data_IF_784429648198
#
_entry.id   IF_784429648198
#
_cell.length_a   1.000
_cell.length_b   1.000
_cell.length_c   1.000
_cell.angle_alpha   90.00
_cell.angle_beta   90.00
_cell.angle_gamma   90.00
#
_symmetry.space_group_name_H-M   'P 1'
#
loop_
_entity.id
_entity.type
_entity.pdbx_description
1 polymer ?
#
# COMPACT_ATOMS: atom_id res chain seq x y z
N UNK A 1 -23.16 -21.76 -11.05
CA UNK A 1 -21.86 -21.00 -10.55
C UNK A 1 -22.66 -19.75 -10.00
N UNK A 2 -22.80 -19.82 -8.65
CA UNK A 2 -23.22 -18.19 -8.52
C UNK A 2 -22.48 -17.21 -8.92
N UNK A 3 -22.34 -16.16 -9.54
CA UNK A 3 -21.57 -15.05 -9.61
C UNK A 3 -21.24 -14.33 -8.56
N UNK A 4 -20.02 -14.12 -8.37
CA UNK A 4 -19.47 -12.88 -7.32
C UNK A 4 -20.55 -12.19 -7.06
N UNK A 5 -21.41 -11.87 -5.94
CA UNK A 5 -22.59 -10.74 -5.50
C UNK A 5 -21.27 -9.73 -5.30
N UNK A 6 -21.55 -8.53 -6.22
CA UNK A 6 -21.24 -7.02 -5.37
C UNK A 6 -21.53 -7.03 -3.73
N UNK A 7 -20.18 -6.73 -2.88
CA UNK A 7 -20.73 -5.84 -1.64
C UNK A 7 -20.31 -4.83 -1.53
N UNK A 8 -21.84 -4.23 -1.56
CA UNK A 8 -21.62 -2.46 -1.98
C UNK A 8 -21.74 -2.39 -0.25
N UNK A 9 -21.13 -2.65 0.89
CA UNK A 9 -20.81 -2.01 1.91
C UNK A 9 -19.44 -1.75 2.51
N UNK A 10 -18.92 -2.11 1.21
CA UNK A 10 -17.09 -1.97 1.36
C UNK A 10 -17.01 -1.12 0.24
N UNK A 11 -18.09 -0.49 -0.67
CA UNK A 11 -17.72 0.86 -1.59
C UNK A 11 -18.09 1.91 -0.75
N UNK A 12 -17.03 2.86 -1.01
CA UNK A 12 -17.15 4.39 -0.75
C UNK A 12 -16.83 5.05 -1.30
N UNK A 13 -17.37 6.51 -2.11
CA UNK A 13 -17.49 7.83 -2.26
C UNK A 13 -15.53 8.32 -2.42
N UNK A 14 -14.77 8.24 -3.19
CA UNK A 14 -13.39 8.83 -3.09
C UNK A 14 -13.33 10.35 -3.56
N UNK A 15 -14.28 10.25 -5.07
CA UNK A 15 -14.14 11.25 -5.68
C UNK A 15 -15.24 11.78 -6.46
N UNK A 16 -15.72 12.97 -6.10
CA UNK A 16 -17.23 13.47 -6.82
C UNK A 16 -17.28 14.93 -6.45
N UNK A 17 -17.72 15.55 -8.11
CA UNK A 17 -17.74 17.29 -8.26
C UNK A 17 -18.89 17.56 -8.32
N UNK A 18 -19.96 16.60 -8.34
CA UNK A 18 -21.06 17.09 -8.02
C UNK A 18 -22.11 17.08 -6.36
N UNK A 19 -21.34 15.93 -5.77
CA UNK A 19 -21.58 15.41 -4.44
C UNK A 19 -20.70 15.68 -3.83
N UNK A 20 -19.98 16.95 -3.27
CA UNK A 20 -18.52 16.65 -2.30
C UNK A 20 -18.74 16.54 -1.15
N UNK A 21 -19.92 16.47 -0.68
CA UNK A 21 -20.71 16.40 0.90
C UNK A 21 -20.59 14.70 0.92
N UNK A 22 -20.77 13.71 -0.24
CA UNK A 22 -20.58 12.03 -0.04
C UNK A 22 -19.51 11.66 -0.15
N UNK A 23 -18.29 12.39 -0.33
CA UNK A 23 -16.48 11.94 -0.27
C UNK A 23 -16.61 11.29 1.14
N UNK A 24 -16.26 10.26 1.40
CA UNK A 24 -15.91 9.31 2.81
C UNK A 24 -16.93 8.55 3.05
N UNK A 25 -18.20 9.02 2.47
CA UNK A 25 -19.55 8.20 2.97
C UNK A 25 -19.48 6.39 2.06
N UNK A 26 -19.98 5.77 2.83
CA UNK A 26 -20.03 4.38 2.24
C UNK A 26 -21.56 4.16 1.56
N UNK A 27 -21.44 4.19 0.20
CA UNK A 27 -22.69 3.77 -0.79
C UNK A 27 -23.53 3.12 -0.64
N UNK A 28 -23.05 1.63 0.23
CA UNK A 28 -25.13 1.19 1.22
C UNK A 28 -25.32 2.48 2.04
N UNK A 29 -24.89 2.92 2.51
CA UNK A 29 -25.12 4.51 3.76
C UNK A 29 -26.46 5.30 3.07
N UNK A 30 -25.09 5.38 1.80
CA UNK A 30 -25.91 6.61 0.77
C UNK A 30 -27.55 6.13 0.27
N UNK A 31 -27.35 4.89 0.45
CA UNK A 31 -28.96 3.99 -0.24
C UNK A 31 -29.40 4.08 0.80
N UNK A 32 -29.12 3.37 1.82
CA UNK A 32 -30.61 3.42 2.95
C UNK A 32 -30.91 4.43 3.44
N UNK A 33 -30.26 5.75 3.45
CA UNK A 33 -30.85 6.88 3.51
C UNK A 33 -31.70 7.31 2.99
N UNK A 34 -31.64 7.31 1.52
CA UNK A 34 -32.41 7.49 0.37
C UNK A 34 -33.73 6.84 0.18
N UNK A 35 -33.85 5.15 0.68
CA UNK A 35 -34.47 4.74 0.00
C UNK A 35 -34.03 3.64 -0.95
N UNK A 36 -32.84 3.33 -1.71
CA UNK A 36 -32.89 3.11 -2.36
C UNK A 36 -31.82 1.82 -3.00
N UNK A 37 -31.57 1.11 -4.21
CA UNK A 37 -30.53 0.26 -4.37
C UNK A 37 -29.74 0.57 -4.42
N UNK A 38 -28.06 0.28 -3.77
CA UNK A 38 -27.00 0.59 -4.13
C UNK A 38 -26.61 0.95 -5.43
N UNK A 39 -27.05 -0.26 -6.13
CA UNK A 39 -26.53 -0.23 -7.48
C UNK A 39 -27.07 0.93 -8.31
N UNK A 40 -28.36 1.15 -8.09
CA UNK A 40 -29.40 2.61 -8.89
C UNK A 40 -28.36 3.85 -8.13
N UNK A 41 -28.35 3.89 -6.97
CA UNK A 41 -27.47 5.16 -6.46
C UNK A 41 -26.30 5.38 -6.81
N UNK A 42 -25.49 4.22 -7.12
CA UNK A 42 -24.50 3.90 -8.21
C UNK A 42 -24.42 5.07 -9.58
N UNK A 43 -25.27 4.51 -10.22
CA UNK A 43 -25.60 4.66 -11.21
C UNK A 43 -26.35 6.24 -11.39
N UNK A 44 -26.81 6.27 -10.50
CA UNK A 44 -27.67 8.14 -10.42
C UNK A 44 -26.07 8.85 -9.93
N UNK A 45 -25.76 8.94 -9.45
CA UNK A 45 -24.86 9.49 -8.80
C UNK A 45 -23.55 9.88 -9.88
N UNK A 46 -23.42 8.14 -10.20
CA UNK A 46 -22.19 8.57 -11.99
C UNK A 46 -22.90 9.61 -13.20
N UNK A 47 -24.18 9.51 -13.27
CA UNK A 47 -24.68 10.01 -14.45
C UNK A 47 -25.04 11.87 -13.79
N UNK A 48 -24.96 11.95 -12.82
CA UNK A 48 -24.56 13.75 -12.37
C UNK A 48 -23.00 13.94 -12.30
N UNK A 49 -22.23 13.21 -12.47
CA UNK A 49 -20.95 13.66 -12.46
C UNK A 49 -20.50 13.83 -14.20
N UNK A 50 -20.05 15.36 -13.91
CA UNK A 50 -19.32 15.63 -15.36
C UNK A 50 -18.38 14.56 -15.77
N UNK A 51 -18.19 14.39 -17.33
CA UNK A 51 -17.55 13.69 -17.74
C UNK A 51 -17.61 11.69 -17.51
N UNK A 52 -18.73 11.55 -16.59
CA UNK A 52 -18.64 10.36 -15.27
C UNK A 52 -17.53 9.95 -14.71
N UNK A 53 -16.91 11.02 -14.08
CA UNK A 53 -15.46 10.61 -13.24
C UNK A 53 -15.79 10.43 -11.71
N UNK A 54 -17.32 9.84 -11.47
CA UNK A 54 -17.08 9.35 -9.93
C UNK A 54 -16.38 8.46 -9.99
N UNK A 55 -15.64 8.28 -8.86
CA UNK A 55 -14.69 7.88 -8.02
C UNK A 55 -15.25 6.84 -7.06
N UNK A 56 -14.88 5.71 -6.91
CA UNK A 56 -15.79 4.79 -5.72
C UNK A 56 -14.44 3.76 -5.39
N UNK A 57 -13.82 3.59 -3.91
CA UNK A 57 -12.61 2.50 -3.77
C UNK A 57 -13.88 1.28 -3.18
N UNK A 58 -13.76 0.19 -3.56
CA UNK A 58 -14.49 -1.12 -3.64
C UNK A 58 -13.13 -2.27 -2.69
N UNK A 59 -13.45 -2.85 -1.80
CA UNK A 59 -12.77 -4.00 -1.46
C UNK A 59 -12.94 -4.98 -2.06
N UNK A 60 -12.49 -5.32 -3.20
CA UNK A 60 -12.44 -6.34 -3.90
C UNK A 60 -12.52 -8.10 -3.46
N UNK A 61 -11.24 -8.38 -2.35
CA UNK A 61 -10.60 -9.21 -2.15
C UNK A 61 -9.52 -8.88 -0.35
N UNK A 62 -9.60 -10.20 0.27
CA UNK A 62 -8.30 -10.00 1.13
C UNK A 62 -8.92 -9.07 2.21
N UNK A 63 -9.98 -8.83 2.27
CA UNK A 63 -10.62 -8.05 3.73
C UNK A 63 -11.10 -9.14 5.35
N UNK A 64 -11.23 -10.52 4.72
CA UNK A 64 -11.18 -11.37 6.00
C UNK A 64 -9.89 -11.03 7.02
N UNK A 65 -10.60 -10.00 8.44
CA UNK A 65 -8.98 -10.02 9.33
C UNK A 65 -9.06 -11.49 9.94
N UNK A 66 -9.62 -12.22 10.17
CA UNK A 66 -9.17 -13.45 10.53
C UNK A 66 -8.30 -14.50 10.17
N UNK A 67 -8.71 -14.17 8.45
CA UNK A 67 -7.99 -15.65 7.25
C UNK A 67 -6.37 -14.48 6.95
N UNK A 68 -6.63 -13.04 7.30
CA UNK A 68 -5.23 -12.84 7.15
C UNK A 68 -4.50 -12.84 8.18
N UNK A 69 -5.00 -12.80 9.32
CA UNK A 69 -3.83 -13.16 10.47
C UNK A 69 -3.25 -14.23 10.21
N UNK A 70 -4.34 -15.04 10.37
CA UNK A 70 -3.64 -17.07 9.75
C UNK A 70 -2.53 -16.95 8.90
N UNK A 71 -2.63 -15.97 7.42
CA UNK A 71 -1.78 -16.09 6.50
C UNK A 71 -0.59 -15.34 6.94
N UNK A 72 -0.94 -14.16 7.46
CA UNK A 72 0.42 -13.62 7.79
C UNK A 72 1.06 -13.94 9.31
N UNK A 73 0.63 -15.01 9.80
CA UNK A 73 1.20 -15.72 10.67
C UNK A 73 2.20 -17.02 10.47
N UNK A 74 1.25 -17.63 9.25
CA UNK A 74 2.28 -18.52 8.97
C UNK A 74 3.74 -18.25 8.06
N UNK A 75 4.65 -19.30 8.49
CA UNK A 75 6.22 -19.35 8.12
C UNK A 75 6.11 -19.72 6.36
N UNK A 76 5.60 -20.13 6.01
CA UNK A 76 5.25 -20.34 4.57
C UNK A 76 4.61 -19.60 3.85
N UNK A 77 3.96 -18.81 4.67
CA UNK A 77 3.37 -17.04 3.83
C UNK A 77 4.61 -16.26 3.62
N UNK A 78 5.10 -16.03 2.14
CA UNK A 78 5.89 -14.51 2.27
C UNK A 78 4.79 -13.54 1.70
N UNK A 79 5.51 -12.29 1.32
CA UNK A 79 4.81 -10.98 1.32
C UNK A 79 5.59 -11.20 0.01
N UNK A 80 4.52 -10.91 -1.12
CA UNK A 80 4.65 -10.49 -2.62
C UNK A 80 2.75 -10.62 -3.33
N UNK A 81 3.40 -9.58 -4.54
CA UNK A 81 2.62 -9.38 -5.66
C UNK A 81 2.47 -7.48 -5.15
N UNK A 82 2.48 -6.72 -6.13
CA UNK A 82 1.95 -5.49 -6.01
C UNK A 82 1.50 -5.33 -7.66
N UNK A 83 0.20 -4.74 -8.25
CA UNK A 83 -0.52 -4.73 -8.87
C UNK A 83 -0.58 -3.50 -9.57
N UNK A 84 0.11 -2.27 -8.68
CA UNK A 84 0.14 -0.67 -9.03
C UNK A 84 0.80 -0.49 -10.06
N UNK A 85 1.96 -1.11 -10.56
CA UNK A 85 2.99 -1.24 -11.67
C UNK A 85 1.72 -0.90 -13.40
N UNK A 86 1.05 -2.14 -13.47
CA UNK A 86 -0.09 -1.95 -14.44
C UNK A 86 -1.17 -1.16 -14.16
N UNK A 87 -1.90 -1.19 -12.96
CA UNK A 87 -2.85 -0.61 -12.42
C UNK A 87 -2.80 0.84 -11.89
N UNK A 88 -1.39 1.70 -12.38
CA UNK A 88 -1.73 2.99 -11.56
C UNK A 88 -1.99 4.26 -11.06
N UNK A 89 -3.55 3.87 -11.75
CA UNK A 89 -4.81 5.03 -11.69
C UNK A 89 -5.50 4.38 -10.36
N UNK A 90 -5.65 3.28 -10.47
CA UNK A 90 -6.71 2.31 -9.51
C UNK A 90 -6.07 2.15 -8.58
N UNK A 91 -4.58 1.23 -8.18
CA UNK A 91 -3.78 0.87 -6.88
C UNK A 91 -2.81 1.23 -6.81
N UNK A 92 -2.71 1.24 -5.29
CA UNK A 92 -1.24 1.75 -4.94
C UNK A 92 -1.06 0.94 -3.78
N UNK A 93 -0.02 -0.25 -3.91
CA UNK A 93 0.46 -1.03 -2.86
C UNK A 93 1.92 -0.55 -2.43
N UNK A 94 2.23 0.48 -2.83
CA UNK A 94 3.85 0.89 -2.13
C UNK A 94 3.69 1.06 -0.99
N UNK A 95 2.57 1.32 0.47
CA UNK A 95 3.01 1.97 1.21
C UNK A 95 2.55 0.00 2.38
N UNK A 96 2.42 -0.94 1.49
CA UNK A 96 2.26 -2.48 1.76
C UNK A 96 3.43 -2.84 3.31
N UNK A 97 4.41 -2.46 3.22
CA UNK A 97 5.49 -2.32 4.23
C UNK A 97 4.88 -1.72 5.12
N UNK A 98 4.73 -0.34 5.85
CA UNK A 98 4.40 0.97 6.76
C UNK A 98 2.88 -0.42 6.74
N UNK A 99 2.10 -0.44 6.44
CA UNK A 99 0.72 -0.88 6.65
C UNK A 99 0.76 -2.39 7.34
N UNK A 100 1.76 -3.24 7.01
CA UNK A 100 2.63 -5.01 7.41
C UNK A 100 2.50 -3.91 9.10
N UNK A 101 3.39 -2.89 8.94
CA UNK A 101 3.59 -2.67 10.51
C UNK A 101 2.96 -2.16 11.56
N UNK A 102 2.10 -0.92 10.64
CA UNK A 102 1.45 0.04 11.38
C UNK A 102 -0.12 -0.71 12.04
N UNK A 103 -0.73 -1.53 10.61
CA UNK A 103 -1.91 -2.09 10.56
C UNK A 103 -2.10 -3.54 11.40
N UNK A 104 -0.95 -4.25 10.62
CA UNK A 104 -1.29 -5.81 11.37
C UNK A 104 -0.15 -6.32 11.97
N UNK A 105 0.86 -5.40 12.27
CA UNK A 105 1.89 -5.53 13.93
C UNK A 105 1.24 -5.05 14.86
N UNK A 106 1.28 -3.47 14.65
CA UNK A 106 0.41 -2.63 16.37
C UNK A 106 -1.14 -3.00 16.31
N UNK A 107 -1.85 -3.12 15.22
CA UNK A 107 -2.98 -2.87 15.79
C UNK A 107 -3.91 -4.03 15.99
N UNK A 108 -3.46 -4.97 14.81
CA UNK A 108 -4.21 -6.15 14.76
C UNK A 108 -3.36 -7.04 15.76
N UNK A 109 -1.98 -7.03 15.96
CA UNK A 109 -1.33 -8.18 16.76
C UNK A 109 -1.40 -9.50 15.69
N UNK A 110 -0.96 -9.48 14.32
CA UNK A 110 -1.09 -10.49 13.68
C UNK A 110 -0.03 -11.46 13.94
N UNK A 111 1.09 -10.69 13.67
CA UNK A 111 2.35 -11.25 14.16
C UNK A 111 3.83 -10.13 15.15
N UNK A 112 4.83 -10.52 15.41
CA UNK A 112 5.38 -9.64 16.15
C UNK A 112 6.27 -8.85 15.19
N UNK A 113 6.93 -7.85 15.65
CA UNK A 113 7.28 -7.19 14.90
C UNK A 113 9.04 -7.75 14.35
N UNK A 114 9.33 -8.37 14.63
CA UNK A 114 10.53 -8.75 14.43
C UNK A 114 10.37 -9.97 13.26
N UNK A 115 9.25 -10.70 13.25
CA UNK A 115 8.49 -11.89 12.20
C UNK A 115 8.41 -10.61 10.82
N UNK A 116 7.80 -9.33 11.70
CA UNK A 116 7.14 -8.68 10.10
C UNK A 116 8.58 -8.23 9.90
N UNK A 117 9.41 -7.90 10.49
CA UNK A 117 10.42 -7.26 9.63
C UNK A 117 11.60 -8.64 8.85
N UNK A 118 11.14 -9.47 9.79
CA UNK A 118 12.14 -10.82 8.77
C UNK A 118 11.29 -11.12 7.10
N UNK A 119 9.97 -10.75 6.94
CA UNK A 119 9.23 -11.18 6.30
C UNK A 119 9.59 -10.06 5.20
N UNK A 120 9.34 -8.94 5.75
CA UNK A 120 10.04 -7.54 4.82
C UNK A 120 11.58 -8.18 4.33
N UNK A 121 12.33 -8.18 5.07
CA UNK A 121 13.81 -8.19 4.80
C UNK A 121 14.85 -9.30 4.29
N UNK A 122 14.79 -10.66 5.40
CA UNK A 122 15.80 -11.33 5.18
C UNK A 122 15.07 -12.59 4.19
N UNK A 123 13.44 -12.77 4.16
CA UNK A 123 12.77 -13.48 3.64
C UNK A 123 12.70 -13.20 2.60
N UNK A 124 12.75 -12.36 1.97
CA UNK A 124 13.33 -11.78 0.40
C UNK A 124 14.34 -11.78 0.19
N UNK A 125 15.39 -11.28 0.57
CA UNK A 125 16.74 -11.78 0.83
C UNK A 125 17.08 -13.11 0.17
N UNK A 126 16.51 -14.19 1.00
CA UNK A 126 16.37 -15.52 1.04
C UNK A 126 16.05 -16.14 -0.16
N UNK A 127 14.78 -15.57 -0.81
CA UNK A 127 14.02 -15.94 -1.50
C UNK A 127 14.43 -15.81 -3.32
N UNK A 128 15.26 -14.74 -3.20
CA UNK A 128 15.40 -14.23 -4.33
C UNK A 128 17.21 -14.01 -4.56
N UNK A 129 17.79 -14.82 -3.29
CA UNK A 129 19.44 -15.02 -3.32
C UNK A 129 19.96 -14.23 -3.33
N UNK A 130 19.92 -13.28 -2.59
CA UNK A 130 20.64 -12.18 -2.44
C UNK A 130 21.60 -12.04 -0.90
N UNK A 131 22.69 -12.57 -1.30
CA UNK A 131 23.84 -12.84 -0.86
C UNK A 131 24.40 -11.87 0.22
N UNK A 132 24.25 -10.50 0.40
CA UNK A 132 24.75 -9.27 0.85
C UNK A 132 23.83 -8.23 1.36
N UNK A 133 22.52 -8.87 1.40
CA UNK A 133 21.65 -7.80 1.66
C UNK A 133 20.51 -8.80 2.46
N UNK A 134 19.00 -8.01 3.02
CA UNK A 134 18.36 -8.66 3.78
C UNK A 134 18.48 -8.04 5.11
N UNK A 135 20.04 -8.87 5.92
CA UNK A 135 20.34 -8.28 7.13
C UNK A 135 21.04 -7.65 7.50
N UNK A 136 21.14 -7.20 9.13
CA UNK A 136 21.80 -6.36 9.40
C UNK A 136 22.89 -6.74 9.90
N UNK A 137 24.12 -6.87 9.14
CA UNK A 137 25.17 -7.96 9.46
C UNK A 137 27.07 -6.94 8.65
N UNK A 138 28.10 -7.12 9.32
CA UNK A 138 28.96 -6.59 9.17
C UNK A 138 28.96 -7.15 7.14
N UNK A 139 29.69 -6.26 6.33
CA UNK A 139 30.09 -6.52 5.25
C UNK A 139 28.91 -6.55 4.03
N UNK A 140 27.54 -6.78 4.93
CA UNK A 140 26.39 -6.71 3.85
C UNK A 140 26.11 -5.00 3.40
N UNK A 141 25.34 -4.99 2.36
CA UNK A 141 24.91 -3.24 1.66
C UNK A 141 24.25 -2.85 3.20
N UNK A 142 24.70 -1.35 3.40
CA UNK A 142 23.97 -0.58 3.96
C UNK A 142 22.72 -0.16 3.78
N UNK A 143 21.28 -1.06 3.38
CA UNK A 143 19.93 -0.65 3.28
C UNK A 143 19.41 -1.18 4.61
N UNK A 144 19.16 0.47 5.31
CA UNK A 144 18.62 0.47 6.45
C UNK A 144 17.30 1.48 6.73
N UNK A 145 16.20 1.03 7.16
CA UNK A 145 15.30 1.90 7.42
C UNK A 145 15.30 1.81 9.30
N UNK A 146 15.46 2.80 9.86
CA UNK A 146 14.75 3.85 11.18
C UNK A 146 13.32 3.99 11.26
N UNK A 147 12.89 3.60 12.07
CA UNK A 147 11.04 3.98 12.16
C UNK A 147 10.74 3.66 13.56
N UNK A 148 9.91 4.35 14.29
CA UNK A 148 9.34 4.53 14.98
C UNK A 148 8.01 3.62 15.00
N UNK A 149 7.86 2.47 15.72
CA UNK A 149 7.22 1.30 16.16
C UNK A 149 5.71 2.18 16.18
N UNK A 150 5.51 2.79 17.69
CA UNK A 150 4.33 3.46 17.96
C UNK A 150 3.70 4.18 16.94
N UNK A 151 4.39 4.74 15.85
CA UNK A 151 3.87 5.84 14.92
C UNK A 151 3.85 5.05 13.26
N UNK A 152 4.57 4.33 12.97
CA UNK A 152 4.78 3.94 11.59
C UNK A 152 3.41 3.25 11.23
N UNK A 153 3.18 4.01 9.84
CA UNK A 153 1.88 3.96 9.26
C UNK A 153 1.87 4.11 7.81
N UNK A 154 1.12 3.82 7.20
CA UNK A 154 1.24 4.02 5.16
C UNK A 154 1.22 5.58 4.94
N UNK A 155 0.59 6.20 5.88
CA UNK A 155 0.12 7.69 5.43
C UNK A 155 -1.00 7.43 4.45
N UNK A 156 -1.27 9.15 3.82
CA UNK A 156 -2.32 9.09 3.01
C UNK A 156 -2.19 8.77 1.69
N UNK A 157 -2.96 7.71 0.96
CA UNK A 157 -3.15 7.81 -0.10
C UNK A 157 -3.46 8.99 -1.18
N UNK A 158 -2.32 9.41 -2.45
CA UNK A 158 -3.09 10.75 -3.12
C UNK A 158 -2.72 10.31 -4.66
N UNK A 159 -3.92 11.14 -5.41
CA UNK A 159 -4.01 10.86 -6.59
C UNK A 159 -2.96 12.90 -7.24
N UNK A 160 -2.42 12.11 -7.82
CA UNK A 160 -1.03 12.86 -9.26
C UNK A 160 -1.70 12.76 -10.42
N UNK A 161 -1.30 14.00 -10.95
CA UNK A 161 -0.95 14.27 -12.64
C UNK A 161 0.31 14.56 -13.00
N UNK A 162 1.33 12.88 -12.78
CA UNK A 162 2.85 13.72 -13.02
C UNK A 162 2.90 12.06 -14.21
N UNK A 163 2.49 11.31 -14.44
CA UNK A 163 2.69 10.17 -15.27
C UNK A 163 2.25 10.64 -17.25
N UNK A 164 3.09 9.92 -18.07
CA UNK A 164 2.95 10.26 -19.25
C UNK A 164 1.67 10.56 -20.04
N UNK A 165 1.52 11.43 -20.64
CA UNK A 165 0.65 12.41 -21.64
C UNK A 165 -0.45 12.84 -20.82
N UNK A 166 -0.21 13.45 -19.65
CA UNK A 166 -0.94 14.34 -18.38
C UNK A 166 -1.93 13.24 -18.18
N UNK A 167 -1.72 11.63 -17.94
CA UNK A 167 -2.34 10.90 -16.93
C UNK A 167 -1.83 10.46 -15.28
N UNK A 168 -2.81 10.24 -14.71
CA UNK A 168 -2.96 10.06 -13.47
C UNK A 168 -2.01 8.65 -12.94
N UNK A 169 -1.84 9.08 -11.23
CA UNK A 169 -1.60 7.57 -10.41
C UNK A 169 -1.74 7.92 -9.22
N UNK A 170 -2.33 6.86 -8.24
CA UNK A 170 -2.10 7.06 -6.82
C UNK A 170 -0.54 6.89 -6.41
N UNK A 171 -0.25 7.77 -5.18
CA UNK A 171 0.71 7.27 -5.06
C UNK A 171 0.26 7.60 -3.19
N UNK A 172 1.50 6.69 -2.03
CA UNK A 172 1.15 6.99 -0.95
C UNK A 172 2.69 7.31 -0.35
N UNK A 173 3.20 8.71 -0.42
CA UNK A 173 4.94 8.60 -0.49
C UNK A 173 5.00 9.61 0.60
N UNK A 174 3.91 9.76 1.97
CA UNK A 174 4.20 10.66 3.16
C UNK A 174 3.99 9.63 4.09
N UNK A 175 4.38 8.65 4.29
CA UNK A 175 4.89 7.52 5.46
C UNK A 175 4.63 8.85 6.75
N UNK A 176 3.87 7.49 7.83
CA UNK A 176 4.15 8.50 8.96
C UNK A 176 5.21 7.59 9.99
N UNK A 177 6.13 8.29 10.47
CA UNK A 177 6.73 7.24 11.63
C UNK A 177 7.94 6.70 11.23
N UNK A 178 8.66 7.00 9.52
CA UNK A 178 9.29 6.59 9.28
C UNK A 178 10.87 7.95 9.23
N UNK A 179 11.65 7.36 9.74
CA UNK A 179 12.81 8.86 10.51
C UNK A 179 14.21 8.82 9.16
N UNK A 180 14.57 7.42 8.93
CA UNK A 180 15.61 8.23 8.33
C UNK A 180 15.69 6.27 7.15
N UNK A 181 16.14 6.79 5.78
CA UNK A 181 16.13 5.30 4.96
C UNK A 181 17.65 5.52 4.70
N UNK A 182 18.16 4.30 4.40
CA UNK A 182 19.62 4.17 3.60
C UNK A 182 19.45 3.71 2.47
N UNK A 183 19.95 3.41 1.42
CA UNK A 183 20.13 2.62 -0.07
C UNK A 183 21.56 2.43 0.38
N UNK A 184 22.67 1.11 -0.06
CA UNK A 184 23.96 1.31 -0.20
C UNK A 184 24.99 2.51 0.90
N UNK A 185 24.10 2.53 1.95
CA UNK A 185 24.70 3.54 2.87
C UNK A 185 24.57 5.06 2.61
N UNK A 186 23.78 5.29 1.70
CA UNK A 186 23.61 6.69 0.79
C UNK A 186 22.68 7.13 1.30
N UNK A 187 21.85 7.71 2.74
CA UNK A 187 21.05 8.65 2.79
C UNK A 187 20.22 9.09 2.11
N UNK A 188 19.12 8.63 1.91
CA UNK A 188 18.03 9.25 1.01
C UNK A 188 16.59 9.89 1.90
N UNK A 189 16.66 9.53 3.20
CA UNK A 189 15.75 10.27 3.85
C UNK A 189 16.21 10.48 5.32
N UNK A 190 16.38 11.60 6.08
CA UNK A 190 16.68 12.15 7.63
C UNK A 190 15.63 12.76 8.15
N UNK A 191 15.42 12.29 9.28
CA UNK A 191 14.40 13.13 10.25
C UNK A 191 13.30 13.26 9.66
N UNK A 192 12.74 11.99 9.13
CA UNK A 192 11.69 12.68 8.15
C UNK A 192 11.40 12.95 6.89
N UNK A 193 12.33 13.51 6.91
CA UNK A 193 12.64 14.24 5.10
C UNK A 193 13.38 13.79 4.44
N UNK A 194 13.08 13.65 3.15
CA UNK A 194 13.29 13.24 1.68
C UNK A 194 14.48 13.92 1.34
N UNK A 195 15.66 13.18 0.92
CA UNK A 195 16.92 13.96 0.47
C UNK A 195 16.71 13.88 -1.16
N UNK A 196 16.21 15.08 -1.85
CA UNK A 196 16.17 15.36 -3.31
C UNK A 196 17.14 15.36 -4.45
N UNK A 197 18.70 15.83 -3.63
CA UNK A 197 19.86 15.35 -4.29
C UNK A 197 20.07 14.11 -4.16
N UNK A 198 20.09 13.52 -3.06
CA UNK A 198 20.17 11.81 -3.26
C UNK A 198 19.18 10.72 -3.86
N UNK A 199 18.13 11.15 -4.03
CA UNK A 199 17.25 10.54 -4.70
C UNK A 199 17.52 10.90 -6.23
N UNK A 200 17.99 11.67 -6.42
CA UNK A 200 18.45 12.37 -8.01
C UNK A 200 19.59 11.00 -8.35
N UNK A 201 20.80 11.01 -7.55
CA UNK A 201 21.63 10.02 -7.44
C UNK A 201 21.65 8.75 -8.03
N UNK A 202 20.26 8.12 -7.28
CA UNK A 202 19.94 6.83 -7.73
C UNK A 202 20.87 5.69 -6.96
N UNK A 203 20.98 5.87 -5.58
CA UNK A 203 22.00 5.11 -5.24
C UNK A 203 22.16 3.80 -5.11
N UNK A 204 20.58 3.11 -5.58
CA UNK A 204 20.33 2.00 -6.26
C UNK A 204 21.10 1.08 -6.91
N UNK A 205 21.51 -0.35 -6.91
CA UNK A 205 22.67 -1.27 -7.61
C UNK A 205 21.22 -2.20 -8.28
N UNK A 206 21.90 -2.62 -9.63
CA UNK A 206 21.58 -3.90 -9.89
C UNK A 206 21.81 -5.15 -9.18
N UNK A 207 21.24 -5.88 -8.46
CA UNK A 207 21.48 -7.00 -7.74
C UNK A 207 21.13 -7.94 -8.33
N UNK A 208 21.85 -9.21 -7.81
CA UNK A 208 22.06 -10.24 -9.05
C UNK A 208 22.00 -11.03 -7.77
N UNK A 209 21.28 -12.31 -8.43
CA UNK A 209 20.87 -13.83 -7.32
C UNK A 209 22.50 -14.42 -7.51
N UNK A 210 22.65 -15.06 -6.13
CA UNK A 210 23.80 -15.97 -6.33
C UNK A 210 23.21 -17.27 -7.05
N UNK A 211 24.59 -17.83 -7.75
CA UNK A 211 24.34 -18.70 -8.38
C UNK A 211 23.87 -19.72 -7.22
N UNK A 212 22.63 -20.37 -7.69
CA UNK A 212 22.25 -21.51 -7.00
C UNK A 212 23.30 -22.78 -7.44
N UNK A 213 23.89 -23.05 -6.13
CA UNK A 213 24.46 -24.03 -6.06
C UNK A 213 23.46 -25.55 -6.06
#
# INVERSE_FOLDING_TARGET
MMGMVPRFDTYEIMESAAHAELVGMKLSKIAADIGQEPFDVLLDLALTEPDLKLRVKCVVANDDIAGIRELLADSGCTLGLSDAGAHVGQLCDAPMPTDLLGTWVREYEALTLEAAIRKLSGVQADLFGFADRGYLKPGYAADVMVFDPATVAPGPARRVRDFPADTERLTADAPVGVRHVLVNGTPIQIDGVQLPDALAARPGQMVKPSPRS
#
